data_IF_757511612444
#
_entry.id   IF_757511612444
#
_cell.length_a   1.000
_cell.length_b   1.000
_cell.length_c   1.000
_cell.angle_alpha   90.00
_cell.angle_beta   90.00
_cell.angle_gamma   90.00
#
_symmetry.space_group_name_H-M   'P 1'
#
loop_
_entity.id
_entity.type
_entity.pdbx_description
1 polymer ?
#
# COMPACT_ATOMS: atom_id res chain seq x y z
N UNK A 1 35.80 -83.61 15.69
CA UNK A 1 35.30 -82.61 14.38
C UNK A 1 34.39 -81.80 15.34
N UNK A 2 34.12 -80.97 15.82
CA UNK A 2 33.09 -80.26 16.92
C UNK A 2 32.23 -79.36 16.03
N UNK A 3 31.17 -79.61 16.10
CA UNK A 3 30.13 -78.58 15.56
C UNK A 3 29.61 -77.22 16.46
N UNK A 4 29.91 -75.48 15.81
CA UNK A 4 29.77 -75.12 16.79
C UNK A 4 28.35 -74.51 15.90
N UNK A 5 27.24 -74.25 17.37
CA UNK A 5 25.51 -74.14 17.07
C UNK A 5 26.12 -72.07 17.13
N UNK A 6 25.62 -71.61 15.89
CA UNK A 6 25.10 -70.54 16.21
C UNK A 6 23.84 -69.72 16.86
N UNK A 7 24.06 -68.79 17.53
CA UNK A 7 22.46 -68.37 17.92
C UNK A 7 22.60 -67.09 17.58
N UNK A 8 21.75 -66.41 16.96
CA UNK A 8 21.16 -64.92 16.87
C UNK A 8 19.77 -64.24 17.62
N UNK A 9 20.45 -63.26 18.14
CA UNK A 9 19.02 -62.95 19.14
C UNK A 9 18.17 -62.25 18.18
N UNK A 10 16.69 -62.59 18.82
CA UNK A 10 15.58 -61.57 18.21
C UNK A 10 15.41 -60.02 17.97
N UNK A 11 14.77 -59.87 17.12
CA UNK A 11 15.01 -58.39 16.50
C UNK A 11 14.00 -57.58 17.78
N UNK A 12 14.15 -56.69 18.26
CA UNK A 12 12.88 -55.65 18.94
C UNK A 12 12.00 -55.32 17.24
N UNK A 13 11.03 -55.32 17.33
CA UNK A 13 9.74 -54.73 17.06
C UNK A 13 9.19 -53.81 17.36
N UNK A 14 9.76 -52.08 17.40
CA UNK A 14 9.04 -51.30 17.82
C UNK A 14 8.09 -50.74 16.78
N UNK A 15 7.20 -50.99 16.54
CA UNK A 15 6.22 -50.07 16.23
C UNK A 15 5.71 -48.86 17.01
N UNK A 16 6.66 -47.85 16.28
CA UNK A 16 6.77 -46.16 16.67
C UNK A 16 5.39 -45.95 15.44
N UNK A 17 4.60 -45.34 15.88
CA UNK A 17 3.31 -45.31 15.08
C UNK A 17 3.26 -43.98 14.53
N UNK A 18 4.10 -43.70 14.01
CA UNK A 18 4.84 -41.74 13.94
C UNK A 18 3.35 -40.90 13.25
N UNK A 19 2.58 -41.71 12.29
CA UNK A 19 1.25 -41.21 11.66
C UNK A 19 0.62 -41.16 12.49
N UNK A 20 0.21 -41.40 14.14
CA UNK A 20 -0.89 -41.18 15.13
C UNK A 20 0.01 -39.83 15.82
N UNK A 21 1.39 -39.39 15.95
CA UNK A 21 1.96 -38.56 16.58
C UNK A 21 1.80 -37.50 15.30
N UNK A 22 1.96 -37.25 14.41
CA UNK A 22 1.78 -36.41 13.77
C UNK A 22 0.83 -36.02 13.48
N UNK A 23 -0.73 -36.80 13.02
CA UNK A 23 -1.90 -36.06 13.39
C UNK A 23 -2.10 -35.65 14.32
N UNK A 24 -2.06 -35.74 15.76
CA UNK A 24 -1.95 -35.09 16.98
C UNK A 24 -1.17 -33.84 17.44
N UNK A 25 -0.01 -34.08 16.73
CA UNK A 25 0.54 -32.75 16.34
C UNK A 25 0.07 -31.75 15.67
N UNK A 26 -0.17 -31.74 14.41
CA UNK A 26 -1.17 -31.10 13.41
C UNK A 26 -2.18 -30.57 14.05
N UNK A 27 -2.88 -31.56 14.49
CA UNK A 27 -4.51 -31.12 15.11
C UNK A 27 -4.12 -30.27 16.18
N UNK A 28 -2.80 -30.53 17.05
CA UNK A 28 -2.60 -29.42 18.01
C UNK A 28 -2.32 -27.99 17.56
N UNK A 29 -1.15 -28.11 16.30
CA UNK A 29 -0.93 -27.04 16.05
C UNK A 29 -1.98 -26.45 15.14
N UNK A 30 -2.67 -26.54 14.67
CA UNK A 30 -4.18 -26.05 14.17
C UNK A 30 -4.74 -25.76 15.05
N UNK A 31 -5.03 -26.28 16.42
CA UNK A 31 -5.41 -25.85 17.34
C UNK A 31 -5.46 -24.65 18.37
N UNK A 32 -4.18 -24.37 18.12
CA UNK A 32 -3.40 -23.39 18.61
C UNK A 32 -3.22 -22.06 17.72
N UNK A 33 -3.29 -22.46 16.43
CA UNK A 33 -3.83 -21.28 15.54
C UNK A 33 -4.72 -20.81 14.78
N UNK A 34 -5.70 -21.67 16.16
CA UNK A 34 -7.23 -21.21 15.92
C UNK A 34 -7.69 -19.79 16.80
N UNK A 35 -6.48 -20.22 17.59
CA UNK A 35 -6.53 -18.53 18.31
C UNK A 35 -5.64 -17.46 17.41
N UNK A 36 -6.97 -16.66 17.22
CA UNK A 36 -6.84 -15.66 16.86
C UNK A 36 -5.93 -14.25 17.50
N UNK A 37 -5.65 -14.64 18.81
CA UNK A 37 -5.03 -14.05 19.57
C UNK A 37 -3.48 -14.16 19.20
N UNK A 38 -3.29 -15.33 19.40
CA UNK A 38 -1.79 -16.24 19.23
C UNK A 38 -1.02 -15.53 17.77
N UNK A 39 -2.03 -15.23 16.69
CA UNK A 39 -1.41 -14.83 15.73
C UNK A 39 -1.31 -13.76 15.70
N UNK A 40 -2.21 -12.68 16.25
CA UNK A 40 -2.21 -11.42 16.55
C UNK A 40 -0.74 -11.12 17.41
N UNK A 41 -0.63 -12.03 18.38
CA UNK A 41 0.28 -12.05 19.72
C UNK A 41 1.57 -12.08 19.09
N UNK A 42 1.70 -13.28 17.86
CA UNK A 42 3.24 -13.44 17.61
C UNK A 42 3.60 -12.48 16.21
N UNK A 43 2.72 -11.94 15.67
CA UNK A 43 2.95 -11.06 14.64
C UNK A 43 3.19 -9.67 15.26
N UNK A 44 2.71 -9.14 16.54
CA UNK A 44 2.94 -8.04 17.30
C UNK A 44 4.48 -8.56 17.99
N UNK A 45 4.68 -10.08 18.37
CA UNK A 45 6.14 -9.93 18.71
C UNK A 45 7.15 -9.85 18.11
N UNK A 46 6.88 -9.86 17.20
CA UNK A 46 7.50 -9.98 15.54
C UNK A 46 8.15 -8.51 15.15
N UNK A 47 7.71 -7.69 15.82
CA UNK A 47 7.73 -6.40 15.67
C UNK A 47 8.43 -5.30 16.70
N UNK A 48 9.08 -6.17 17.57
CA UNK A 48 9.53 -5.68 18.75
C UNK A 48 11.57 -5.56 18.42
N UNK A 49 12.11 -5.98 17.34
CA UNK A 49 13.61 -5.79 17.15
C UNK A 49 13.38 -4.66 16.45
N UNK A 50 12.40 -4.05 15.72
CA UNK A 50 12.79 -2.67 14.55
C UNK A 50 11.88 -1.30 15.66
N UNK A 51 12.82 -0.07 16.19
CA UNK A 51 12.00 0.97 15.95
C UNK A 51 10.98 1.43 14.66
N UNK A 52 9.69 0.67 14.75
CA UNK A 52 9.02 1.27 13.39
C UNK A 52 7.99 2.24 13.85
N UNK A 53 7.84 3.02 13.18
CA UNK A 53 7.50 4.83 12.92
C UNK A 53 5.99 4.47 12.46
N UNK A 54 5.35 4.83 12.98
CA UNK A 54 3.84 4.82 12.57
C UNK A 54 3.45 6.04 11.99
N UNK A 55 3.21 5.49 10.91
CA UNK A 55 2.71 7.23 9.72
C UNK A 55 2.07 7.51 8.71
N UNK A 56 1.51 8.14 8.65
CA UNK A 56 0.63 8.83 7.54
C UNK A 56 1.19 9.33 6.45
N UNK A 57 1.88 8.76 5.48
CA UNK A 57 2.53 9.47 4.16
C UNK A 57 1.54 9.58 2.90
N UNK A 58 1.64 10.80 2.35
CA UNK A 58 1.16 10.69 0.83
C UNK A 58 2.17 9.82 -0.40
N UNK A 59 1.35 9.41 -0.95
CA UNK A 59 1.86 8.86 -2.31
C UNK A 59 3.35 9.47 -2.87
N UNK A 60 4.62 9.18 -3.00
CA UNK A 60 5.78 9.51 -3.94
C UNK A 60 6.65 10.50 -3.32
N UNK A 61 6.95 10.22 -1.69
CA UNK A 61 7.36 11.23 -0.55
C UNK A 61 9.30 11.13 -0.95
N UNK A 62 10.01 10.26 -1.60
CA UNK A 62 11.19 9.93 -1.77
C UNK A 62 12.06 9.98 -0.36
N UNK A 63 12.83 10.21 0.06
CA UNK A 63 13.59 9.81 0.93
C UNK A 63 13.05 11.03 2.71
N UNK A 64 12.12 10.13 3.29
CA UNK A 64 12.30 11.06 4.55
C UNK A 64 11.78 9.96 5.65
N UNK A 65 12.33 10.60 6.95
CA UNK A 65 12.08 9.30 8.14
C UNK A 65 10.27 9.17 8.22
N UNK A 66 9.77 10.64 8.38
CA UNK A 66 8.57 10.45 8.81
C UNK A 66 7.72 11.87 8.20
N UNK A 67 6.42 11.64 8.20
CA UNK A 67 5.05 12.29 7.29
C UNK A 67 4.04 12.35 7.59
N UNK A 68 3.43 13.35 6.72
CA UNK A 68 1.78 13.20 7.18
C UNK A 68 1.01 13.57 6.06
N UNK A 69 -0.09 12.84 6.08
CA UNK A 69 -0.86 13.31 4.94
C UNK A 69 -2.09 13.45 5.40
N UNK A 70 -3.37 14.61 5.52
CA UNK A 70 -4.51 14.91 5.38
C UNK A 70 -5.05 15.18 3.77
N UNK A 71 -6.33 14.58 3.87
CA UNK A 71 -7.00 15.04 2.60
C UNK A 71 -8.67 15.07 3.06
N UNK A 72 -9.30 15.99 2.39
CA UNK A 72 -10.87 16.49 2.70
C UNK A 72 -11.19 16.80 1.71
N UNK A 73 -12.69 15.62 0.86
CA UNK A 73 -13.07 15.70 0.02
C UNK A 73 -14.42 15.30 0.35
N UNK A 74 -15.56 15.51 -0.95
CA UNK A 74 -17.02 15.56 -1.55
C UNK A 74 -17.04 14.59 -2.09
N UNK A 75 -17.59 13.36 -2.17
CA UNK A 75 -18.14 12.31 -2.44
C UNK A 75 -19.69 12.33 -2.74
N UNK A 76 -20.00 12.15 -4.09
CA UNK A 76 -21.73 12.76 -4.69
C UNK A 76 -21.67 11.94 -5.87
N UNK A 77 -23.23 10.86 -5.34
CA UNK A 77 -23.60 10.28 -6.23
C UNK A 77 -23.91 11.08 -7.57
N UNK A 78 -23.97 10.38 -8.93
CA UNK A 78 -24.59 11.20 -10.24
C UNK A 78 -25.53 10.40 -10.57
N UNK A 79 -25.99 9.38 -10.29
CA UNK A 79 -27.31 8.67 -10.46
C UNK A 79 -28.38 8.39 -9.48
N UNK A 80 -29.03 7.71 -10.06
CA UNK A 80 -29.91 7.25 -9.14
C UNK A 80 -30.50 5.92 -8.58
N UNK A 81 -29.28 4.97 -9.25
CA UNK A 81 -28.68 3.51 -9.27
C UNK A 81 -27.51 3.44 -8.30
N UNK A 82 -26.64 4.11 -7.97
CA UNK A 82 -25.76 3.93 -7.22
C UNK A 82 -24.51 3.79 -8.20
N UNK A 83 -24.22 4.11 -9.62
CA UNK A 83 -23.26 3.25 -10.31
C UNK A 83 -22.65 4.01 -11.17
N UNK A 84 -22.67 5.39 -10.69
CA UNK A 84 -21.75 6.20 -11.23
C UNK A 84 -21.51 7.85 -10.06
N UNK A 85 -20.37 8.10 -9.01
CA UNK A 85 -20.19 8.27 -8.31
C UNK A 85 -18.62 9.62 -8.96
N UNK A 86 -18.85 10.81 -8.13
CA UNK A 86 -17.61 11.43 -8.42
C UNK A 86 -17.10 12.15 -6.78
N UNK A 87 -15.26 11.99 -6.92
CA UNK A 87 -14.71 12.19 -5.61
C UNK A 87 -14.02 13.42 -5.79
N UNK A 88 -14.39 14.75 -5.20
CA UNK A 88 -13.25 15.85 -5.36
C UNK A 88 -12.85 15.82 -4.37
N UNK A 89 -11.15 16.02 -3.63
CA UNK A 89 -10.73 16.56 -2.53
C UNK A 89 -9.82 17.65 -3.15
N UNK A 90 -9.20 18.25 -1.79
CA UNK A 90 -8.17 18.95 -1.36
C UNK A 90 -6.89 18.06 -0.58
N UNK A 91 -5.58 18.13 -0.51
CA UNK A 91 -4.54 17.62 0.14
C UNK A 91 -3.73 17.68 0.50
N UNK A 92 -3.09 17.83 1.78
CA UNK A 92 -2.05 18.53 1.92
C UNK A 92 -0.69 16.79 2.74
N UNK A 93 0.26 17.44 2.10
CA UNK A 93 1.13 16.37 2.75
C UNK A 93 2.73 16.83 3.40
N UNK A 94 2.82 16.71 4.71
CA UNK A 94 3.87 16.98 5.41
C UNK A 94 5.24 16.08 5.40
N UNK A 95 6.39 16.49 5.77
CA UNK A 95 7.16 15.35 6.09
C UNK A 95 8.80 16.05 6.66
N UNK A 96 9.34 15.28 7.39
CA UNK A 96 10.46 15.62 8.29
C UNK A 96 11.65 15.60 6.79
N UNK A 97 12.65 16.26 7.68
CA UNK A 97 13.80 16.26 6.70
C UNK A 97 14.54 14.91 7.12
N UNK A 98 15.98 14.34 6.49
CA UNK A 98 16.68 12.96 6.53
C UNK A 98 17.60 13.61 7.96
N UNK A 99 17.75 14.68 8.78
CA UNK A 99 18.36 14.66 10.20
C UNK A 99 16.94 14.53 11.34
N UNK A 100 15.95 14.87 10.90
CA UNK A 100 14.94 14.74 12.04
C UNK A 100 13.72 13.54 11.86
N UNK A 101 12.69 13.50 12.53
CA UNK A 101 12.02 12.78 12.60
C UNK A 101 10.51 13.38 12.78
N UNK A 102 11.07 14.87 12.77
CA UNK A 102 8.87 15.56 12.99
C UNK A 102 8.16 15.77 11.55
N UNK A 103 7.33 14.87 11.45
CA UNK A 103 6.03 14.78 10.22
C UNK A 103 5.90 15.95 9.31
N UNK A 104 5.97 17.22 10.57
CA UNK A 104 5.13 18.41 10.19
C UNK A 104 6.23 19.66 10.02
N UNK A 105 7.54 19.12 9.68
CA UNK A 105 8.88 19.82 9.72
C UNK A 105 8.84 20.54 8.03
N UNK A 106 8.70 20.02 7.06
CA UNK A 106 8.38 20.92 5.63
C UNK A 106 7.03 20.26 5.04
N UNK A 107 6.66 21.19 3.89
CA UNK A 107 5.52 20.86 3.47
C UNK A 107 6.19 19.82 2.10
N UNK A 108 5.31 18.88 2.11
CA UNK A 108 5.78 17.67 1.11
C UNK A 108 5.12 17.66 -0.40
N UNK A 109 3.51 18.21 0.09
CA UNK A 109 3.11 18.17 -1.69
C UNK A 109 1.73 18.97 -1.15
N UNK A 110 0.95 19.44 -1.99
CA UNK A 110 -0.42 19.92 -2.50
C UNK A 110 -1.09 18.94 -3.57
N UNK A 111 -2.37 18.61 -3.14
CA UNK A 111 -3.14 18.03 -4.18
C UNK A 111 -4.37 18.61 -4.57
N UNK A 112 -5.09 18.54 -5.58
CA UNK A 112 -6.26 18.92 -5.75
C UNK A 112 -6.59 17.47 -6.89
N UNK A 113 -7.34 17.38 -6.88
CA UNK A 113 -8.13 16.24 -7.06
C UNK A 113 -9.23 15.98 -7.86
N UNK A 114 -9.61 15.28 -8.98
CA UNK A 114 -11.28 15.29 -8.84
C UNK A 114 -11.27 14.30 -10.39
N UNK A 115 -12.13 13.01 -9.30
CA UNK A 115 -12.45 11.53 -10.22
C UNK A 115 -14.08 11.24 -10.39
N UNK A 116 -13.97 10.64 -11.24
CA UNK A 116 -15.75 10.42 -11.30
C UNK A 116 -15.27 8.71 -11.47
N UNK A 117 -16.38 7.99 -11.51
CA UNK A 117 -16.27 6.23 -11.09
C UNK A 117 -17.49 5.53 -11.91
N UNK A 118 -17.34 5.10 -12.39
CA UNK A 118 -18.36 4.01 -12.78
C UNK A 118 -18.30 2.73 -12.68
N UNK A 119 -19.28 2.35 -11.84
CA UNK A 119 -19.66 0.52 -11.70
C UNK A 119 -20.65 -0.15 -12.45
N UNK A 120 -19.93 -0.44 -14.31
CA UNK A 120 -20.77 -0.58 -15.35
C UNK A 120 -21.29 -2.47 -14.91
N UNK A 121 -20.90 -3.38 -14.31
CA UNK A 121 -21.07 -4.38 -13.86
C UNK A 121 -20.26 -4.72 -12.65
N UNK A 122 -21.13 -5.99 -12.60
CA UNK A 122 -20.89 -6.52 -11.03
C UNK A 122 -19.49 -6.63 -11.04
N UNK A 123 -18.62 -6.49 -10.38
CA UNK A 123 -17.39 -6.37 -9.87
C UNK A 123 -16.41 -5.61 -10.53
N UNK A 124 -17.22 -5.06 -11.61
CA UNK A 124 -16.21 -4.32 -12.49
C UNK A 124 -16.31 -2.56 -12.25
N UNK A 125 -15.50 -1.85 -11.93
CA UNK A 125 -15.56 -0.39 -12.04
C UNK A 125 -14.45 0.66 -13.01
N UNK A 126 -14.68 0.95 -13.29
CA UNK A 126 -13.80 1.82 -13.78
C UNK A 126 -13.70 3.30 -13.54
N UNK A 127 -12.71 4.18 -13.73
CA UNK A 127 -12.39 5.69 -13.00
C UNK A 127 -11.86 6.31 -14.27
N UNK A 128 -11.72 8.08 -14.32
CA UNK A 128 -11.09 8.99 -14.75
C UNK A 128 -11.41 9.94 -14.07
N UNK A 129 -10.07 10.67 -14.33
CA UNK A 129 -9.60 12.09 -13.44
C UNK A 129 -8.39 12.61 -13.81
N UNK A 130 -8.94 14.04 -13.16
CA UNK A 130 -7.85 15.22 -13.08
C UNK A 130 -7.05 15.26 -11.58
N UNK A 131 -5.81 15.68 -11.61
CA UNK A 131 -5.19 16.00 -10.17
C UNK A 131 -4.11 17.18 -10.83
N UNK A 132 -4.24 18.18 -9.52
CA UNK A 132 -3.01 18.90 -9.80
C UNK A 132 -2.26 18.99 -8.26
N UNK A 133 -1.07 18.80 -8.82
CA UNK A 133 -0.28 18.71 -7.32
C UNK A 133 1.17 19.84 -7.31
N UNK A 134 1.53 20.17 -6.55
CA UNK A 134 2.53 21.07 -5.96
C UNK A 134 3.14 20.56 -5.28
N UNK A 135 4.83 20.58 -5.49
CA UNK A 135 5.35 19.16 -4.74
C UNK A 135 7.12 20.49 -4.60
N UNK A 136 7.46 20.89 -3.40
CA UNK A 136 8.52 21.93 -2.93
C UNK A 136 9.65 20.45 -3.02
N UNK A 137 11.15 21.13 -3.85
CA UNK A 137 12.32 20.48 -4.14
C UNK A 137 12.78 21.19 -2.93
N UNK A 138 13.47 20.14 -2.18
CA UNK A 138 14.14 20.73 -1.10
C UNK A 138 15.85 20.07 -1.49
N UNK A 139 16.86 21.32 -1.48
CA UNK A 139 18.12 20.55 -1.18
C UNK A 139 18.47 19.03 -1.02
N UNK A 140 19.28 18.52 -1.24
CA UNK A 140 19.93 16.97 -0.61
C UNK A 140 21.04 17.43 1.02
N UNK A 141 21.70 18.40 0.99
CA UNK A 141 22.08 18.16 2.02
C UNK A 141 21.52 19.60 3.09
N UNK A 142 22.09 19.12 4.43
CA UNK A 142 21.90 20.02 4.88
C UNK A 142 22.40 21.81 4.69
N UNK A 143 21.06 22.74 5.00
CA UNK A 143 19.79 22.78 5.75
C UNK A 143 18.48 22.43 5.31
N UNK A 144 18.54 21.79 4.04
CA UNK A 144 18.35 21.20 3.00
C UNK A 144 16.83 22.06 2.62
N UNK A 145 17.43 23.38 2.57
CA UNK A 145 16.14 24.33 2.53
C UNK A 145 15.11 23.79 0.95
N UNK A 146 14.41 24.84 1.04
CA UNK A 146 13.32 24.81 -0.22
C UNK A 146 14.57 25.34 -1.60
N UNK A 147 14.27 24.45 -2.62
CA UNK A 147 15.11 25.08 -3.68
C UNK A 147 13.92 25.28 -4.65
N UNK A 148 13.51 24.93 -5.06
CA UNK A 148 12.73 24.83 -5.84
C UNK A 148 10.72 24.23 -5.38
N UNK A 149 10.16 24.54 -6.83
CA UNK A 149 9.05 23.86 -6.32
C UNK A 149 8.37 23.12 -7.94
N UNK A 150 8.16 21.96 -8.04
CA UNK A 150 7.41 21.38 -9.49
C UNK A 150 6.24 21.30 -8.94
N UNK A 151 5.54 21.18 -10.48
CA UNK A 151 4.06 21.62 -10.54
C UNK A 151 3.66 20.63 -11.40
N UNK A 152 2.62 19.62 -11.20
CA UNK A 152 2.19 19.09 -11.83
C UNK A 152 0.46 18.53 -12.32
N UNK A 153 0.23 18.21 -13.94
CA UNK A 153 -0.93 18.15 -13.99
C UNK A 153 -1.07 16.27 -14.72
N UNK A 154 -2.43 15.92 -13.50
CA UNK A 154 -2.34 14.40 -14.28
C UNK A 154 -3.33 13.81 -14.62
N UNK A 155 -3.33 13.44 -15.32
CA UNK A 155 -4.73 12.29 -16.19
C UNK A 155 -5.01 11.28 -15.79
N UNK A 156 -5.48 10.65 -15.21
CA UNK A 156 -5.40 9.20 -15.33
C UNK A 156 -6.77 8.30 -15.46
N UNK A 157 -6.48 7.33 -16.28
CA UNK A 157 -8.15 6.30 -15.70
C UNK A 157 -7.16 5.38 -15.21
N UNK A 158 -8.52 4.49 -14.46
CA UNK A 158 -8.29 3.68 -13.64
C UNK A 158 -9.53 2.50 -13.78
N UNK A 159 -8.95 0.72 -13.77
CA UNK A 159 -9.76 0.04 -14.13
C UNK A 159 -9.80 -1.42 -12.54
N UNK A 160 -10.64 -1.32 -12.19
CA UNK A 160 -11.02 -2.20 -10.93
C UNK A 160 -11.36 -3.73 -11.14
N UNK A 161 -11.09 -5.03 -10.99
CA UNK A 161 -11.73 -6.07 -10.77
C UNK A 161 -11.35 -6.67 -9.60
N UNK A 162 -13.09 -7.05 -9.08
CA UNK A 162 -12.87 -7.81 -7.55
C UNK A 162 -13.20 -9.55 -7.81
N UNK A 163 -12.56 -10.14 -7.38
CA UNK A 163 -12.95 -11.47 -7.81
C UNK A 163 -13.65 -11.90 -6.00
N UNK A 164 -14.95 -12.90 -5.23
CA UNK A 164 -15.32 -12.94 -4.28
C UNK A 164 -14.75 -14.24 -4.17
N UNK A 165 -13.59 -14.73 -3.86
CA UNK A 165 -13.01 -16.12 -3.31
C UNK A 165 -13.71 -16.16 -2.24
N UNK A 166 -15.22 -17.13 -2.33
CA UNK A 166 -16.07 -17.34 -1.13
C UNK A 166 -16.12 -16.06 -0.30
N UNK A 167 -17.07 -16.30 0.89
CA UNK A 167 -17.75 -16.07 1.68
C UNK A 167 -16.95 -14.51 2.29
N UNK A 168 -15.62 -14.54 2.57
CA UNK A 168 -14.67 -13.68 3.47
C UNK A 168 -13.56 -13.12 2.85
N UNK A 169 -12.90 -13.85 1.72
CA UNK A 169 -12.18 -13.33 0.68
C UNK A 169 -12.14 -12.68 -0.52
N UNK A 170 -12.14 -11.27 -0.80
CA UNK A 170 -12.13 -10.85 -1.76
C UNK A 170 -10.79 -10.35 -2.75
N UNK A 171 -10.35 -10.94 -3.69
CA UNK A 171 -9.03 -10.57 -4.18
C UNK A 171 -9.41 -9.37 -5.54
N UNK A 172 -8.88 -8.19 -5.14
CA UNK A 172 -8.81 -6.68 -5.90
C UNK A 172 -7.96 -6.47 -6.88
N UNK A 173 -7.76 -6.66 -7.96
CA UNK A 173 -6.85 -6.31 -8.80
C UNK A 173 -7.21 -4.73 -9.78
N UNK A 174 -6.40 -4.12 -9.84
CA UNK A 174 -6.30 -2.54 -10.36
C UNK A 174 -5.47 -2.66 -11.11
N UNK A 175 -5.88 -1.61 -12.48
CA UNK A 175 -4.55 -1.22 -12.91
C UNK A 175 -4.99 0.27 -13.66
N UNK A 176 -3.94 0.88 -13.69
CA UNK A 176 -4.11 2.74 -13.62
C UNK A 176 -2.80 3.00 -14.70
N UNK A 177 -3.38 3.93 -15.85
CA UNK A 177 -2.49 4.42 -16.62
C UNK A 177 -3.15 5.76 -16.57
N UNK A 178 -1.44 6.73 -16.60
CA UNK A 178 -1.56 8.09 -15.74
C UNK A 178 -1.03 8.80 -17.30
N UNK A 179 -1.34 9.60 -17.34
CA UNK A 179 -0.58 11.12 -18.04
C UNK A 179 0.04 11.72 -17.26
N UNK A 180 1.27 12.31 -16.76
CA UNK A 180 1.69 13.17 -16.15
C UNK A 180 2.69 14.42 -16.75
N UNK A 181 2.17 15.88 -16.55
CA UNK A 181 3.02 16.85 -17.18
C UNK A 181 3.43 17.76 -16.49
N UNK A 182 4.84 17.85 -16.29
CA UNK A 182 5.69 18.56 -14.99
C UNK A 182 5.89 20.10 -15.77
N UNK A 183 5.83 20.47 -14.59
CA UNK A 183 6.48 22.41 -15.20
C UNK A 183 6.98 22.51 -13.71
N UNK A 184 7.50 23.62 -14.13
CA UNK A 184 8.36 25.03 -13.29
C UNK A 184 7.10 25.71 -12.25
N UNK A 185 7.84 26.87 -11.40
CA UNK A 185 6.41 27.44 -10.74
C UNK A 185 5.99 28.16 -11.42
N UNK A 186 6.08 28.83 -13.05
CA UNK A 186 5.51 29.79 -13.85
C UNK A 186 4.96 28.88 -14.92
N UNK A 187 4.83 27.61 -15.00
CA UNK A 187 4.40 26.94 -16.12
C UNK A 187 4.89 26.73 -16.95
N UNK A 188 6.79 27.26 -16.94
CA UNK A 188 7.51 26.30 -18.01
C UNK A 188 7.82 24.83 -18.31
N UNK A 189 8.52 24.75 -19.21
CA UNK A 189 8.65 23.66 -19.90
C UNK A 189 10.57 23.11 -18.14
N UNK A 190 10.10 21.91 -17.98
CA UNK A 190 11.41 21.31 -16.55
C UNK A 190 11.97 20.15 -17.64
N UNK A 191 13.13 19.97 -16.86
CA UNK A 191 13.15 18.51 -17.57
C UNK A 191 12.82 17.67 -18.05
N UNK A 192 12.19 16.57 -17.03
CA UNK A 192 11.13 15.85 -17.26
C UNK A 192 9.60 16.47 -17.84
N UNK A 193 9.47 16.51 -19.21
CA UNK A 193 8.47 16.93 -19.71
C UNK A 193 7.02 16.16 -19.28
N UNK A 194 7.07 15.22 -19.53
CA UNK A 194 5.97 14.63 -19.27
C UNK A 194 6.12 13.11 -19.21
N UNK A 195 5.09 12.44 -18.23
CA UNK A 195 5.37 11.14 -18.15
C UNK A 195 4.36 10.08 -18.10
N UNK A 196 4.53 9.02 -19.06
CA UNK A 196 3.19 7.88 -19.43
C UNK A 196 3.66 7.00 -17.70
N UNK A 197 2.76 6.76 -17.00
CA UNK A 197 2.94 5.65 -15.91
C UNK A 197 1.98 4.55 -15.95
N UNK A 198 1.98 3.33 -15.95
CA UNK A 198 1.02 2.06 -15.36
C UNK A 198 1.57 1.64 -14.00
N UNK A 199 0.36 1.71 -13.51
CA UNK A 199 0.53 1.36 -11.98
C UNK A 199 -0.13 0.28 -11.86
N UNK A 200 -0.12 -1.20 -11.12
CA UNK A 200 -0.59 -2.42 -11.35
C UNK A 200 -0.82 -2.77 -9.86
N UNK A 201 -2.42 -3.07 -9.40
CA UNK A 201 -1.86 -3.15 -7.95
C UNK A 201 -2.67 -4.36 -8.00
N UNK A 202 -2.26 -5.23 -6.84
CA UNK A 202 -3.24 -6.33 -6.41
C UNK A 202 -3.73 -6.65 -4.63
N UNK A 203 -4.81 -6.29 -4.44
CA UNK A 203 -5.20 -6.84 -2.86
C UNK A 203 -6.00 -8.02 -2.12
N UNK A 204 -5.37 -8.34 -1.93
CA UNK A 204 -6.42 -9.62 -1.07
C UNK A 204 -6.88 -9.04 0.23
N UNK A 205 -8.15 -8.93 0.72
CA UNK A 205 -8.46 -9.15 1.30
C UNK A 205 -9.77 -10.21 2.23
N UNK A 206 -9.33 -10.56 3.25
CA UNK A 206 -9.42 -11.21 4.37
C UNK A 206 -11.14 -10.77 5.47
N UNK A 207 -12.12 -10.99 5.20
CA UNK A 207 -13.01 -10.42 6.27
C UNK A 207 -12.99 -11.00 7.63
N UNK A 208 -12.83 -10.27 9.17
CA UNK A 208 -12.71 -10.75 10.07
C UNK A 208 -13.99 -11.23 10.69
N UNK A 209 -14.70 -10.03 10.64
CA UNK A 209 -15.67 -10.02 11.27
C UNK A 209 -16.47 -8.57 10.87
N UNK A 210 -17.70 -9.17 10.62
CA UNK A 210 -18.96 -8.31 10.19
C UNK A 210 -19.34 -7.04 10.87
N UNK A 211 -19.46 -7.33 12.69
CA UNK A 211 -19.63 -6.61 13.44
C UNK A 211 -19.54 -4.80 13.37
N UNK A 212 -18.05 -4.88 13.53
CA UNK A 212 -16.98 -4.08 13.29
C UNK A 212 -16.28 -3.46 11.78
N UNK A 213 -16.76 -4.51 10.42
CA UNK A 213 -16.33 -4.70 9.37
C UNK A 213 -14.85 -4.31 9.50
N UNK A 214 -14.08 -5.34 10.11
CA UNK A 214 -12.90 -5.88 10.08
C UNK A 214 -12.01 -6.50 9.36
N UNK A 215 -11.11 -5.98 8.94
CA UNK A 215 -10.27 -6.70 7.67
C UNK A 215 -9.23 -6.46 7.80
N UNK A 216 -8.47 -7.51 7.48
CA UNK A 216 -6.86 -7.71 6.96
C UNK A 216 -6.86 -7.81 5.27
N UNK A 217 -6.11 -6.83 4.68
CA UNK A 217 -5.37 -6.96 3.44
C UNK A 217 -4.29 -6.71 3.57
N UNK A 218 -3.62 -7.74 2.27
CA UNK A 218 -2.86 -7.76 1.93
C UNK A 218 -2.56 -7.17 0.57
N UNK A 219 -1.18 -6.62 -0.08
CA UNK A 219 -1.09 -5.87 -1.29
C UNK A 219 0.07 -5.49 -1.80
N UNK A 220 0.43 -6.07 -2.86
CA UNK A 220 1.46 -5.93 -3.79
C UNK A 220 0.63 -4.07 -5.10
N UNK A 221 2.04 -3.85 -4.98
CA UNK A 221 1.74 -2.57 -5.85
C UNK A 221 3.09 -2.52 -6.84
N UNK A 222 2.69 -2.26 -8.27
CA UNK A 222 3.99 -2.36 -8.96
C UNK A 222 3.85 -1.22 -10.01
N UNK A 223 4.78 -0.29 -10.24
CA UNK A 223 4.62 1.08 -10.60
C UNK A 223 5.77 0.94 -11.99
N UNK A 224 5.27 1.21 -13.20
CA UNK A 224 6.70 1.42 -14.24
C UNK A 224 5.99 2.76 -15.12
N UNK A 225 7.53 3.52 -15.42
CA UNK A 225 7.02 4.63 -16.28
C UNK A 225 8.16 4.68 -17.30
N UNK A 226 7.74 5.63 -18.19
CA UNK A 226 8.55 5.94 -19.29
C UNK A 226 8.74 7.46 -19.35
N UNK A 227 9.70 8.42 -19.23
CA UNK A 227 9.53 9.87 -19.33
C UNK A 227 9.54 10.51 -20.81
N UNK A 228 9.56 11.98 -21.15
CA UNK A 228 10.07 12.55 -22.17
C UNK A 228 11.08 13.10 -21.41
N UNK A 229 12.02 13.74 -21.44
CA UNK A 229 12.95 14.67 -20.97
C UNK A 229 13.23 16.09 -22.22
N UNK A 230 12.84 17.09 -21.98
CA UNK A 230 13.64 18.37 -22.17
C UNK A 230 14.79 18.69 -22.11
N UNK A 231 15.67 17.94 -22.88
CA UNK A 231 17.38 17.80 -22.78
C UNK A 231 17.68 18.57 -24.14
N UNK A 232 18.83 19.02 -23.86
CA UNK A 232 19.06 19.66 -25.38
C UNK A 232 18.94 18.87 -26.45
N UNK A 233 18.88 17.69 -26.71
CA UNK A 233 18.55 16.48 -27.33
C UNK A 233 17.42 15.99 -27.01
N UNK A 234 16.06 15.94 -27.32
CA UNK A 234 14.79 15.43 -26.52
C UNK A 234 14.80 13.68 -26.53
N UNK A 235 14.66 13.03 -25.51
CA UNK A 235 14.59 11.65 -25.95
C UNK A 235 13.56 11.23 -24.89
N UNK A 236 13.69 10.10 -25.19
CA UNK A 236 12.95 8.76 -24.57
C UNK A 236 13.57 8.40 -23.30
N UNK A 237 12.92 8.54 -22.24
CA UNK A 237 13.71 6.96 -21.31
C UNK A 237 13.34 5.92 -21.39
N UNK A 238 13.94 4.67 -21.06
CA UNK A 238 13.64 3.31 -21.04
C UNK A 238 12.36 3.40 -20.35
N UNK A 239 11.35 2.79 -21.01
CA UNK A 239 10.44 1.83 -19.92
C UNK A 239 10.41 0.89 -18.98
N UNK A 240 10.34 1.16 -17.44
CA UNK A 240 10.79 0.33 -16.77
C UNK A 240 10.04 0.91 -15.27
N UNK A 241 10.41 -0.48 -14.11
CA UNK A 241 10.23 -0.41 -13.22
C UNK A 241 10.53 0.79 -12.40
N UNK A 242 9.73 1.47 -11.49
CA UNK A 242 10.26 3.13 -10.64
C UNK A 242 10.63 2.63 -9.10
N UNK A 243 8.63 1.42 -8.96
CA UNK A 243 8.45 1.26 -7.38
C UNK A 243 7.76 0.20 -7.19
N UNK A 244 7.83 -0.44 -6.39
CA UNK A 244 7.65 -1.49 -5.81
C UNK A 244 6.65 -1.41 -4.50
N UNK A 245 5.67 -1.65 -4.31
CA UNK A 245 4.83 -1.33 -2.74
C UNK A 245 4.27 -2.51 -2.08
N UNK A 246 4.38 -2.83 -1.20
CA UNK A 246 3.70 -4.23 -0.30
C UNK A 246 3.68 -4.07 0.83
N UNK A 247 2.16 -4.24 1.05
CA UNK A 247 0.93 -3.44 2.08
C UNK A 247 0.41 -4.73 2.90
N UNK A 248 0.56 -4.42 4.71
CA UNK A 248 -0.40 -5.57 5.34
C UNK A 248 -0.98 -4.50 5.90
N UNK A 249 -2.72 -4.45 5.72
CA UNK A 249 -3.05 -3.29 6.68
C UNK A 249 -4.07 -4.26 7.46
N UNK A 250 -4.50 -3.62 8.74
CA UNK A 250 -6.00 -3.91 9.55
C UNK A 250 -6.92 -2.58 9.20
N UNK A 251 -7.86 -2.97 9.03
CA UNK A 251 -9.15 -2.00 8.53
C UNK A 251 -10.08 -2.42 9.28
N UNK A 252 -10.56 -1.42 10.31
CA UNK A 252 -11.52 -1.47 11.35
C UNK A 252 -12.67 -0.23 10.87
N UNK A 253 -14.07 -0.21 11.13
CA UNK A 253 -14.61 0.53 11.74
C UNK A 253 -14.82 0.73 13.61
N UNK A 254 -14.51 2.16 14.00
CA UNK A 254 -14.77 2.47 15.21
C UNK A 254 -16.21 2.42 15.79
N UNK A 255 -16.34 1.66 17.03
CA UNK A 255 -18.15 1.00 17.27
C UNK A 255 -18.09 2.50 17.65
N UNK A 256 -19.98 2.73 16.99
CA UNK A 256 -20.78 4.20 17.64
C UNK A 256 -20.02 5.17 17.12
N UNK A 257 -19.69 5.46 15.70
CA UNK A 257 -18.55 6.68 15.44
C UNK A 257 -18.46 6.70 13.71
N UNK A 258 -18.83 7.69 13.14
CA UNK A 258 -18.74 7.87 11.49
C UNK A 258 -17.03 7.60 11.29
N UNK A 259 -15.94 7.15 11.70
CA UNK A 259 -14.75 6.79 11.64
C UNK A 259 -14.38 5.86 11.22
N UNK A 260 -13.73 5.39 10.56
CA UNK A 260 -12.66 4.20 9.93
C UNK A 260 -11.44 4.38 10.72
N UNK A 261 -10.99 3.04 10.60
CA UNK A 261 -9.18 3.39 10.71
C UNK A 261 -8.94 2.10 10.16
N UNK A 262 -7.75 2.30 9.32
CA UNK A 262 -6.40 1.61 8.81
C UNK A 262 -5.05 1.48 9.29
N UNK A 263 -4.85 0.86 10.08
CA UNK A 263 -3.34 0.87 10.39
C UNK A 263 -2.73 -0.53 9.57
N UNK A 264 -1.40 -0.16 9.48
CA UNK A 264 -0.59 -1.08 8.25
C UNK A 264 0.69 -0.98 8.48
N UNK A 265 1.09 -1.97 7.91
CA UNK A 265 2.80 -1.74 7.00
C UNK A 265 2.96 -1.76 6.21
N UNK A 266 4.28 -0.66 5.44
CA UNK A 266 4.53 -0.15 4.18
C UNK A 266 5.73 -0.89 3.68
N UNK A 267 5.93 -1.73 3.04
CA UNK A 267 7.44 -2.05 2.01
C UNK A 267 7.56 -0.96 0.97
N UNK A 268 8.22 -0.13 1.04
CA UNK A 268 8.47 0.67 -0.74
C UNK A 268 9.47 0.32 -1.07
N UNK A 269 10.04 -0.47 -2.35
CA UNK A 269 11.40 -0.49 -2.95
C UNK A 269 11.52 0.33 -3.83
N UNK A 270 12.26 1.57 -4.18
CA UNK A 270 12.00 2.53 -4.51
C UNK A 270 13.52 2.20 -5.87
N UNK A 271 12.88 1.80 -7.01
CA UNK A 271 14.68 1.95 -7.50
C UNK A 271 15.60 2.95 -7.65
N UNK A 272 16.57 2.53 -7.61
CA UNK A 272 18.22 3.59 -7.95
C UNK A 272 18.10 4.44 -6.54
N UNK A 273 17.51 4.36 -5.70
CA UNK A 273 17.38 4.89 -4.20
C UNK A 273 18.68 4.19 -3.30
N UNK A 274 18.99 4.97 -2.18
CA UNK A 274 20.27 4.57 -1.44
C UNK A 274 19.72 3.29 -0.31
N UNK A 275 18.12 3.48 -0.24
CA UNK A 275 17.46 2.23 0.54
C UNK A 275 17.21 1.23 0.13
N UNK A 276 16.54 0.99 -1.40
CA UNK A 276 16.83 -0.35 -1.67
C UNK A 276 17.69 -1.41 -1.51
N UNK A 277 18.98 -1.28 -1.46
CA UNK A 277 20.12 -1.56 -0.95
C UNK A 277 20.38 -2.49 0.36
N UNK A 278 19.49 -1.56 1.12
CA UNK A 278 19.26 -2.15 2.34
C UNK A 278 17.80 -2.85 2.69
N UNK A 279 16.92 -3.30 1.65
CA UNK A 279 16.26 -4.25 1.44
C UNK A 279 14.46 -2.87 1.20
N UNK A 280 14.74 -1.79 1.05
CA UNK A 280 13.76 -0.54 0.74
C UNK A 280 13.25 0.73 1.91
N UNK A 281 11.96 1.42 1.89
CA UNK A 281 11.71 1.87 2.85
C UNK A 281 10.84 1.79 3.66
N UNK A 282 10.62 1.06 4.88
CA UNK A 282 9.39 0.65 5.79
C UNK A 282 8.86 1.59 6.49
N UNK A 283 7.35 1.84 6.36
CA UNK A 283 6.52 2.37 6.87
C UNK A 283 5.82 1.62 7.72
N UNK A 284 5.55 2.00 9.14
CA UNK A 284 3.93 1.77 9.19
C UNK A 284 2.86 3.07 9.38
N UNK A 285 1.92 2.88 8.49
CA UNK A 285 0.69 3.39 8.47
C UNK A 285 -0.67 3.81 9.22
N UNK A 286 -1.25 4.47 9.42
CA UNK A 286 -2.60 4.79 10.08
C UNK A 286 -3.00 5.79 10.06
N UNK A 287 -4.48 5.80 8.67
CA UNK A 287 -5.16 5.85 8.46
C UNK A 287 -6.69 6.61 9.21
N UNK A 288 -7.06 7.62 9.49
CA UNK A 288 -8.18 7.91 10.10
C UNK A 288 -9.22 8.90 9.35
N UNK A 289 -10.15 8.06 8.69
CA UNK A 289 -11.03 8.09 7.95
C UNK A 289 -12.50 8.84 8.44
N UNK A 290 -13.29 9.65 8.29
CA UNK A 290 -14.34 9.95 8.88
C UNK A 290 -15.06 10.09 7.51
N UNK A 291 -16.30 9.39 7.40
CA UNK A 291 -17.53 9.75 6.38
C UNK A 291 -18.17 10.53 6.91
N UNK A 292 -18.54 11.63 6.77
CA UNK A 292 -19.91 12.61 7.18
C UNK A 292 -21.21 12.16 5.75
N UNK A 293 -21.95 11.40 6.26
CA UNK A 293 -23.20 11.32 5.09
C UNK A 293 -24.10 12.62 4.81
N UNK A 294 -24.00 13.20 3.81
CA UNK A 294 -25.00 14.48 3.62
C UNK A 294 -25.87 13.77 3.33
N UNK A 295 -26.96 14.49 3.61
CA UNK A 295 -28.56 14.56 3.18
C UNK A 295 -28.80 15.83 3.34
N UNK A 296 -29.69 15.83 1.88
CA UNK A 296 -30.15 17.39 1.92
C UNK A 296 -31.09 17.10 2.77
N UNK A 297 -31.48 18.21 3.61
CA UNK A 297 -33.21 18.30 4.17
C UNK A 297 -33.94 19.05 2.78
#
# INVERSE_FOLDING_TARGET
MTNYHFCVPPTLQTDFNFSKLLKTLFKRSCNILRDKKIIAGLFLLGCIGSTVKAQISPPGLGEANTAFWSAFGVKRQLDSLGKKQSLSYIAVGRKSSPDNDNPFSKQAIFVLNHEVYHSFAQHQQYSYAISYRRQPVYESSAPYEKEGLEQEIRLYGRYDYSFDLGKKWTLKNTIRQEFRKFFDPNFHAVEESFQLRTRIKSQLTYKLSSKNNQKLALSAEGLFSISYLNDPEPQWTKFGYREMRLGLYYMFAIPNSPFTMDIGYVDDLIRNSHSIAKGGVHYLAADVIWNLPYKKK
#
